data_IF_341685779611
#
_entry.id   IF_341685779611
#
_cell.length_a   1.000
_cell.length_b   1.000
_cell.length_c   1.000
_cell.angle_alpha   90.00
_cell.angle_beta   90.00
_cell.angle_gamma   90.00
#
_symmetry.space_group_name_H-M   'P 1'
#
loop_
_entity.id
_entity.type
_entity.pdbx_description
1 polymer ?
#
# COMPACT_ATOMS: atom_id res chain seq x y z
N UNK A 1 20.13 -36.28 -28.08
CA UNK A 1 20.04 -35.16 -27.57
C UNK A 1 20.54 -35.43 -26.30
N UNK A 2 21.81 -34.64 -26.28
CA UNK A 2 23.31 -35.48 -25.43
C UNK A 2 23.13 -35.44 -23.67
N UNK A 3 23.59 -36.48 -23.30
CA UNK A 3 23.32 -36.68 -21.73
C UNK A 3 23.82 -35.83 -21.02
N UNK A 4 24.46 -34.68 -21.45
CA UNK A 4 25.21 -33.54 -20.66
C UNK A 4 24.19 -32.10 -20.94
N UNK A 5 23.71 -32.17 -21.96
CA UNK A 5 22.89 -31.00 -22.31
C UNK A 5 21.53 -31.61 -21.22
N UNK A 6 21.04 -32.46 -21.27
CA UNK A 6 19.96 -33.54 -20.68
C UNK A 6 20.30 -32.90 -19.30
N UNK A 7 21.55 -33.18 -18.68
CA UNK A 7 21.94 -32.88 -16.95
C UNK A 7 21.63 -31.46 -16.72
N UNK A 8 21.97 -30.89 -17.90
CA UNK A 8 22.02 -29.35 -17.49
C UNK A 8 20.70 -28.68 -17.19
N UNK A 9 20.07 -29.13 -18.24
CA UNK A 9 17.97 -28.64 -18.43
C UNK A 9 17.82 -29.33 -17.15
N UNK A 10 17.87 -30.33 -16.54
CA UNK A 10 17.55 -30.81 -15.79
C UNK A 10 18.10 -30.02 -14.24
N UNK A 11 19.20 -29.69 -14.45
CA UNK A 11 19.99 -28.84 -13.08
C UNK A 11 19.12 -27.34 -12.75
N UNK A 12 19.43 -26.94 -14.52
CA UNK A 12 18.46 -25.33 -14.10
C UNK A 12 16.83 -25.37 -13.65
N UNK A 13 16.24 -26.61 -14.62
CA UNK A 13 14.81 -26.59 -14.06
C UNK A 13 14.30 -26.54 -12.36
N UNK A 14 15.59 -27.62 -11.74
CA UNK A 14 15.59 -27.73 -10.36
C UNK A 14 15.75 -26.39 -9.57
N UNK A 15 16.49 -26.20 -9.92
CA UNK A 15 17.02 -24.21 -9.56
C UNK A 15 16.38 -23.39 -9.37
N UNK A 16 15.07 -23.46 -10.65
CA UNK A 16 14.18 -22.53 -10.72
C UNK A 16 12.90 -22.83 -10.05
N UNK A 17 12.85 -24.56 -10.07
CA UNK A 17 11.61 -24.65 -9.63
C UNK A 17 11.99 -24.52 -8.23
N UNK A 18 12.88 -24.61 -7.31
CA UNK A 18 13.15 -24.81 -5.87
C UNK A 18 13.47 -23.61 -5.65
N UNK A 19 13.85 -22.19 -6.44
CA UNK A 19 13.73 -21.20 -6.47
C UNK A 19 11.98 -20.38 -5.66
N UNK A 20 11.30 -20.89 -7.23
CA UNK A 20 9.80 -20.25 -7.09
C UNK A 20 9.15 -20.95 -5.76
N UNK A 21 9.55 -22.49 -5.37
CA UNK A 21 8.84 -22.75 -4.10
C UNK A 21 9.65 -22.58 -3.27
N UNK A 22 10.61 -21.89 -3.06
CA UNK A 22 11.43 -21.04 -1.86
C UNK A 22 10.69 -19.44 -1.71
N UNK A 23 10.27 -18.77 -2.51
CA UNK A 23 9.58 -17.54 -2.68
C UNK A 23 8.47 -17.68 -2.40
N UNK A 24 7.63 -18.75 -2.72
CA UNK A 24 5.92 -18.93 -2.40
C UNK A 24 6.20 -18.80 -0.93
N UNK A 25 6.71 -20.10 0.00
CA UNK A 25 6.96 -20.03 1.30
C UNK A 25 7.16 -18.84 1.73
N UNK A 26 8.34 -17.94 1.69
CA UNK A 26 8.34 -17.14 2.36
C UNK A 26 7.46 -15.92 2.09
N UNK A 27 6.90 -15.81 0.60
CA UNK A 27 6.17 -14.54 0.75
C UNK A 27 4.40 -15.28 2.07
N UNK A 28 4.19 -16.89 1.91
CA UNK A 28 3.41 -16.98 2.57
C UNK A 28 3.15 -16.81 4.08
N UNK A 29 4.82 -17.51 4.78
CA UNK A 29 5.14 -16.61 6.04
C UNK A 29 4.92 -15.52 6.15
N UNK A 30 5.80 -14.90 5.48
CA UNK A 30 5.62 -12.90 5.64
C UNK A 30 4.15 -12.76 5.63
N UNK A 31 3.46 -12.62 5.10
CA UNK A 31 2.11 -12.40 5.00
C UNK A 31 1.45 -13.06 6.47
N UNK A 32 1.48 -14.12 6.69
CA UNK A 32 1.14 -15.04 8.16
C UNK A 32 1.53 -14.48 9.05
N UNK A 33 2.85 -13.94 9.48
CA UNK A 33 3.01 -12.94 10.52
C UNK A 33 2.53 -11.85 10.33
N UNK A 34 2.41 -11.11 8.84
CA UNK A 34 1.39 -9.82 8.83
C UNK A 34 0.42 -9.48 9.51
N UNK A 35 -0.71 -11.28 9.24
CA UNK A 35 -1.78 -11.06 9.27
C UNK A 35 -2.30 -11.13 10.70
N UNK A 36 -0.86 -12.17 11.63
CA UNK A 36 -1.08 -12.54 12.88
C UNK A 36 -0.89 -10.93 13.91
N UNK A 37 -0.15 -10.54 13.44
CA UNK A 37 0.38 -8.68 13.67
C UNK A 37 -0.56 -8.10 13.66
N UNK A 38 -1.22 -7.94 12.41
CA UNK A 38 -2.68 -7.16 12.30
C UNK A 38 -3.97 -7.54 13.37
N UNK A 39 -4.07 -8.84 13.56
CA UNK A 39 -5.07 -9.43 14.34
C UNK A 39 -5.28 -8.46 16.01
N UNK A 40 -3.70 -8.00 16.07
CA UNK A 40 -3.54 -7.35 17.53
C UNK A 40 -4.48 -5.61 17.64
N UNK A 41 -4.39 -5.24 15.88
CA UNK A 41 -5.49 -3.92 15.90
C UNK A 41 -6.04 -3.64 14.93
N UNK A 42 -6.44 -4.85 14.36
CA UNK A 42 -7.66 -4.92 13.33
C UNK A 42 -9.29 -4.41 14.31
N UNK A 43 -8.94 -5.02 15.15
CA UNK A 43 -10.64 -4.84 15.97
C UNK A 43 -10.66 -2.87 16.55
N UNK A 44 -9.63 -2.27 16.28
CA UNK A 44 -9.41 -0.49 16.25
C UNK A 44 -10.12 0.25 14.58
N UNK A 45 -10.28 -0.95 13.51
CA UNK A 45 -10.88 -0.04 12.83
C UNK A 45 -12.10 -0.83 12.19
N UNK A 46 -12.50 -2.18 12.94
CA UNK A 46 -13.41 -2.76 12.26
C UNK A 46 -13.43 -4.23 13.29
N UNK A 47 -15.10 -4.94 13.55
CA UNK A 47 -14.90 -6.11 14.38
C UNK A 47 -14.76 -7.26 13.57
N UNK A 48 -15.22 -6.89 12.19
CA UNK A 48 -15.13 -8.37 11.08
C UNK A 48 -14.37 -7.91 9.66
N UNK A 49 -13.15 -8.83 9.80
CA UNK A 49 -12.68 -8.31 8.22
C UNK A 49 -12.56 -9.98 7.96
N UNK A 50 -13.38 -9.57 6.61
CA UNK A 50 -13.14 -10.97 5.81
C UNK A 50 -11.94 -11.06 5.12
N UNK A 51 -10.95 -11.86 4.84
CA UNK A 51 -9.62 -12.49 4.37
C UNK A 51 -9.74 -13.09 3.01
N UNK A 52 -9.29 -12.75 1.86
CA UNK A 52 -9.08 -13.32 1.07
C UNK A 52 -7.64 -13.11 0.25
N UNK A 53 -6.94 -14.26 -0.18
CA UNK A 53 -5.42 -14.19 -0.83
C UNK A 53 -5.44 -14.28 -2.27
N UNK A 54 -4.82 -13.45 -2.77
CA UNK A 54 -4.73 -13.19 -4.27
C UNK A 54 -3.59 -13.50 -4.34
N UNK A 55 -3.49 -15.05 -4.90
CA UNK A 55 -2.32 -15.74 -5.50
C UNK A 55 -0.84 -16.12 -3.94
N UNK A 56 -0.07 -15.96 -4.33
CA UNK A 56 0.93 -16.41 -3.44
C UNK A 56 1.80 -14.85 -2.62
N UNK A 57 1.37 -13.69 -3.28
CA UNK A 57 1.74 -12.65 -3.12
C UNK A 57 0.91 -10.86 -2.62
N UNK A 58 -0.31 -11.28 -2.75
CA UNK A 58 -1.39 -10.44 -1.75
C UNK A 58 -2.12 -11.09 -1.15
N UNK A 59 -2.57 -10.29 0.12
CA UNK A 59 -3.61 -10.64 0.80
C UNK A 59 -4.52 -9.16 1.41
N UNK A 60 -5.97 -9.65 0.72
CA UNK A 60 -7.28 -8.47 0.98
C UNK A 60 -7.38 -8.68 2.23
N UNK A 61 -8.05 -7.66 2.60
CA UNK A 61 -8.46 -7.51 4.17
C UNK A 61 -10.20 -6.61 4.02
N UNK A 62 -11.43 -7.14 3.59
CA UNK A 62 -12.43 -6.31 3.56
C UNK A 62 -12.76 -5.96 5.07
N UNK A 63 -13.38 -4.87 5.67
CA UNK A 63 -13.93 -4.25 6.84
C UNK A 63 -15.39 -3.74 6.50
N UNK A 64 -16.11 -4.25 6.21
CA UNK A 64 -17.53 -3.99 5.84
C UNK A 64 -18.19 -2.81 6.58
N UNK A 65 -17.84 -3.10 7.87
CA UNK A 65 -18.60 -2.28 8.69
C UNK A 65 -17.48 -1.97 9.66
N UNK A 66 -16.76 -1.19 9.02
CA UNK A 66 -15.34 -0.05 9.95
C UNK A 66 -16.20 0.86 10.92
N UNK A 67 -15.50 1.01 11.70
CA UNK A 67 -15.08 1.82 12.99
C UNK A 67 -14.65 2.88 12.92
N UNK A 68 -15.46 4.83 13.18
CA UNK A 68 -15.13 5.75 12.84
C UNK A 68 -13.66 6.07 12.88
N UNK A 69 -13.25 6.83 11.80
CA UNK A 69 -13.92 8.05 10.99
C UNK A 69 -13.66 6.97 9.82
N UNK A 70 -14.14 5.46 9.40
CA UNK A 70 -14.35 4.92 8.02
C UNK A 70 -15.82 4.04 8.59
N UNK A 71 -15.83 3.94 7.15
CA UNK A 71 -17.62 3.47 7.34
C UNK A 71 -17.39 1.99 6.94
N UNK A 72 -16.54 1.90 5.90
CA UNK A 72 -15.70 0.62 5.11
C UNK A 72 -14.44 0.73 4.71
N UNK A 73 -13.26 -0.52 5.26
CA UNK A 73 -11.98 0.00 4.89
C UNK A 73 -11.62 -1.41 4.13
N UNK A 74 -10.62 -1.28 3.25
CA UNK A 74 -10.42 -2.17 2.94
C UNK A 74 -8.17 -2.23 2.92
N UNK A 75 -7.42 -3.37 3.44
CA UNK A 75 -5.98 -3.18 3.91
C UNK A 75 -5.59 -4.71 3.02
N UNK A 76 -4.62 -4.13 1.95
CA UNK A 76 -3.80 -4.90 0.39
C UNK A 76 -2.90 -4.67 0.96
N UNK A 77 -2.24 -5.86 1.69
CA UNK A 77 -0.81 -6.22 2.28
C UNK A 77 -0.48 -6.80 0.38
N UNK A 78 0.70 -6.18 0.35
CA UNK A 78 0.91 -6.62 -1.37
C UNK A 78 2.64 -6.70 -1.19
N UNK A 79 2.77 -7.77 -1.23
CA UNK A 79 4.46 -8.69 -1.19
C UNK A 79 5.30 -8.12 -2.43
N UNK A 80 6.69 -8.54 -2.36
CA UNK A 80 7.59 -8.51 -3.49
C UNK A 80 7.51 -9.67 -3.99
N UNK A 81 7.45 -10.07 -5.43
CA UNK A 81 7.46 -11.52 -6.49
C UNK A 81 8.43 -12.18 -6.23
N UNK A 82 8.72 -13.20 -4.77
CA UNK A 82 9.53 -13.66 -4.58
C UNK A 82 9.79 -14.77 -5.27
N UNK A 83 8.87 -15.24 -5.91
CA UNK A 83 8.22 -16.36 -7.02
C UNK A 83 8.96 -16.55 -8.06
N UNK A 84 9.35 -15.33 -8.42
CA UNK A 84 9.60 -15.15 -9.59
C UNK A 84 11.61 -14.07 -9.68
N UNK A 85 12.40 -15.27 -9.94
CA UNK A 85 14.16 -14.92 -9.42
C UNK A 85 14.70 -13.41 -10.06
N UNK A 86 14.04 -13.47 -11.26
CA UNK A 86 14.94 -12.08 -12.10
C UNK A 86 14.04 -10.95 -12.21
N UNK A 87 12.98 -10.97 -12.06
CA UNK A 87 11.43 -10.53 -12.02
C UNK A 87 11.55 -9.65 -10.31
N UNK A 88 11.68 -10.39 -9.49
CA UNK A 88 11.90 -9.86 -7.83
C UNK A 88 12.90 -9.00 -7.79
N UNK A 89 14.30 -9.21 -8.89
CA UNK A 89 15.51 -8.54 -8.65
C UNK A 89 15.36 -6.92 -9.27
N UNK A 90 14.92 -7.10 -10.27
CA UNK A 90 14.26 -5.75 -11.09
C UNK A 90 13.49 -5.44 -10.25
N UNK A 91 12.50 -5.64 -9.63
CA UNK A 91 11.69 -5.38 -8.84
C UNK A 91 11.77 -4.31 -7.88
N UNK A 92 12.83 -4.89 -6.95
CA UNK A 92 13.82 -4.61 -5.75
C UNK A 92 14.94 -3.43 -5.96
N UNK A 93 14.80 -3.81 -7.01
CA UNK A 93 16.22 -2.58 -7.56
C UNK A 93 15.46 -0.77 -8.06
N UNK A 94 14.29 -1.36 -8.78
CA UNK A 94 13.43 -0.08 -8.95
C UNK A 94 12.44 0.40 -7.21
N UNK A 95 12.64 -0.16 -6.50
CA UNK A 95 12.37 0.39 -5.03
C UNK A 95 10.46 -0.71 -4.56
N UNK A 96 10.40 -1.08 -5.42
CA UNK A 96 9.39 -1.96 -5.12
C UNK A 96 9.57 -2.79 -3.42
N UNK A 97 8.87 -2.79 -2.91
CA UNK A 97 9.43 -3.52 -1.30
C UNK A 97 7.67 -3.75 -1.07
N UNK A 98 7.52 -4.73 0.00
CA UNK A 98 6.28 -5.13 0.80
C UNK A 98 5.85 -3.69 1.11
N UNK A 99 4.54 -3.51 0.71
CA UNK A 99 3.26 -2.52 0.89
C UNK A 99 2.39 -2.73 1.60
N UNK A 100 1.86 -1.83 2.55
CA UNK A 100 0.10 -1.65 2.78
C UNK A 100 -0.35 -0.80 2.82
N UNK A 101 -1.31 -0.98 1.62
CA UNK A 101 -2.39 -0.68 0.99
C UNK A 101 -3.78 -0.29 2.35
N UNK A 102 -3.74 1.00 2.50
CA UNK A 102 -4.99 1.19 2.94
C UNK A 102 -6.57 2.19 2.25
N UNK A 103 -7.35 1.37 1.79
CA UNK A 103 -8.33 2.39 1.12
C UNK A 103 -9.23 2.10 2.35
N UNK A 104 -10.08 3.69 2.33
CA UNK A 104 -10.94 3.97 3.43
C UNK A 104 -12.35 4.46 2.35
N UNK A 105 -13.74 4.53 2.80
CA UNK A 105 -14.71 5.02 2.79
C UNK A 105 -14.95 5.85 4.09
N UNK A 106 -15.08 7.57 4.23
CA UNK A 106 -15.09 8.04 5.27
C UNK A 106 -16.32 8.31 5.98
N UNK A 107 -16.83 8.48 7.05
CA UNK A 107 -18.16 8.90 7.28
C UNK A 107 -18.17 10.24 6.56
N UNK A 108 -17.78 10.82 6.81
CA UNK A 108 -17.83 12.80 6.15
C UNK A 108 -16.75 11.96 4.85
N UNK A 109 -16.91 11.85 3.91
CA UNK A 109 -16.54 12.33 2.60
C UNK A 109 -15.65 13.52 2.19
N UNK A 110 -14.41 13.35 2.57
CA UNK A 110 -13.48 14.66 2.07
C UNK A 110 -14.27 15.79 0.91
N UNK A 111 -14.13 16.86 1.04
CA UNK A 111 -14.24 18.31 -0.29
C UNK A 111 -13.45 18.30 -0.93
N UNK A 112 -12.47 17.86 -0.79
CA UNK A 112 -11.35 17.97 -1.75
C UNK A 112 -11.22 17.10 -2.32
N UNK A 113 -10.24 17.11 -3.06
CA UNK A 113 -9.39 16.19 -3.78
C UNK A 113 -7.54 16.55 -4.02
N UNK A 114 -6.93 15.11 -3.99
CA UNK A 114 -5.61 15.34 -4.02
C UNK A 114 -5.08 13.84 -3.74
N UNK A 115 -3.35 13.80 -4.65
CA UNK A 115 -2.55 12.71 -4.57
C UNK A 115 -1.30 13.44 -4.04
N UNK A 116 -0.57 13.04 -2.93
CA UNK A 116 0.64 13.51 -2.56
C UNK A 116 1.42 11.85 -3.25
N UNK A 117 2.21 11.84 -4.03
CA UNK A 117 2.94 10.72 -4.76
C UNK A 117 4.30 10.94 -4.44
N UNK A 118 5.20 9.95 -3.57
CA UNK A 118 6.61 9.95 -3.99
C UNK A 118 7.44 9.32 -5.09
N UNK A 119 8.19 10.49 -5.87
CA UNK A 119 8.45 9.71 -7.10
C UNK A 119 9.21 9.23 -7.70
N UNK A 120 9.08 8.35 -8.47
CA UNK A 120 10.12 7.01 -8.86
C UNK A 120 9.72 5.83 -8.06
N UNK A 121 8.44 6.00 -6.98
CA UNK A 121 8.12 4.53 -6.53
C UNK A 121 6.89 4.16 -7.03
N UNK A 122 6.70 3.15 -6.96
CA UNK A 122 5.58 2.08 -7.47
C UNK A 122 4.37 2.30 -7.49
N UNK A 123 3.72 3.11 -6.65
CA UNK A 123 2.65 3.74 -6.37
C UNK A 123 2.24 5.18 -7.16
N UNK A 124 3.42 5.73 -7.55
CA UNK A 124 3.54 6.76 -8.64
C UNK A 124 3.49 6.43 -9.97
N UNK A 125 3.74 5.46 -10.74
CA UNK A 125 3.85 5.06 -11.77
C UNK A 125 2.61 4.18 -11.78
N UNK A 126 1.49 3.33 -10.84
CA UNK A 126 0.14 2.90 -11.08
C UNK A 126 -0.22 4.36 -11.62
N UNK A 127 -0.21 5.37 -10.55
CA UNK A 127 -1.15 6.78 -10.63
C UNK A 127 -1.25 7.31 -12.31
N UNK A 128 -0.34 6.87 -13.16
CA UNK A 128 0.29 7.51 -14.15
C UNK A 128 -1.46 7.08 -15.29
N UNK A 129 -1.32 5.80 -15.01
CA UNK A 129 -2.09 4.99 -15.78
C UNK A 129 -3.73 5.59 -15.74
N UNK A 130 -4.44 6.08 -14.69
CA UNK A 130 -5.52 6.56 -14.78
C UNK A 130 -5.29 7.83 -15.49
N UNK A 131 -6.83 7.68 -16.46
CA UNK A 131 -6.73 9.16 -17.36
C UNK A 131 -7.26 9.92 -16.27
N UNK A 132 -7.94 9.98 -15.31
CA UNK A 132 -8.61 11.47 -14.47
C UNK A 132 -7.39 12.23 -14.01
N UNK A 133 -6.53 11.51 -13.39
CA UNK A 133 -5.05 12.05 -12.97
C UNK A 133 -4.42 12.50 -13.84
N UNK A 134 -4.36 12.53 -15.05
CA UNK A 134 -3.75 13.50 -16.64
C UNK A 134 -3.89 15.00 -15.94
N UNK A 135 -5.41 15.19 -15.95
CA UNK A 135 -5.71 16.61 -15.98
C UNK A 135 -5.23 17.34 -14.86
N UNK A 136 -4.68 17.23 -13.76
CA UNK A 136 -4.37 17.45 -12.56
C UNK A 136 -3.01 18.23 -12.36
N UNK A 137 -3.44 19.38 -11.87
CA UNK A 137 -2.05 20.36 -11.72
C UNK A 137 -0.92 19.57 -10.92
N UNK A 138 0.40 19.42 -10.65
CA UNK A 138 1.31 18.89 -10.36
C UNK A 138 2.41 19.90 -9.74
N UNK A 139 2.46 19.70 -8.65
CA UNK A 139 3.69 20.50 -7.92
C UNK A 139 4.53 20.13 -6.69
N UNK A 140 5.69 20.70 -6.88
CA UNK A 140 6.65 19.43 -6.30
C UNK A 140 6.34 20.29 -4.39
N UNK A 141 6.12 19.42 -3.52
CA UNK A 141 6.04 19.42 -2.19
C UNK A 141 7.57 19.42 -1.38
N UNK A 142 7.77 19.71 -0.38
CA UNK A 142 8.85 19.48 0.47
C UNK A 142 9.29 17.86 0.50
N UNK A 143 10.39 18.11 0.91
CA UNK A 143 10.98 16.22 1.13
C UNK A 143 10.46 15.02 -0.32
N UNK A 144 11.02 15.40 -1.39
CA UNK A 144 10.67 14.46 -2.15
C UNK A 144 8.79 14.15 -2.46
N UNK A 145 7.98 14.70 -2.57
CA UNK A 145 6.77 14.63 -2.12
C UNK A 145 6.22 15.55 -4.03
N UNK A 146 5.18 14.95 -4.14
CA UNK A 146 4.69 15.59 -5.10
C UNK A 146 2.85 15.62 -4.84
N UNK A 147 2.61 16.64 -5.16
CA UNK A 147 1.45 17.21 -4.82
C UNK A 147 0.17 16.89 -6.42
N UNK A 148 -0.78 16.03 -6.35
CA UNK A 148 -1.32 16.40 -7.71
C UNK A 148 -3.16 16.81 -7.08
N UNK A 149 -3.57 17.98 -7.69
CA UNK A 149 -4.54 17.81 -7.31
C UNK A 149 -5.21 19.11 -8.91
N UNK A 150 -6.58 18.59 -8.30
CA UNK A 150 -7.80 19.34 -9.51
C UNK A 150 -7.39 20.79 -9.33
N UNK A 151 -7.58 21.61 -10.73
CA UNK A 151 -7.45 22.92 -11.07
C UNK A 151 -8.32 23.63 -9.65
N UNK A 152 -9.66 23.14 -9.39
CA UNK A 152 -10.79 23.23 -9.08
C UNK A 152 -10.53 23.56 -7.44
N UNK A 153 -9.57 22.78 -6.50
CA UNK A 153 -9.88 22.41 -5.18
C UNK A 153 -8.24 22.82 -4.82
N UNK A 154 -7.47 23.02 -5.56
CA UNK A 154 -5.81 23.06 -5.79
C UNK A 154 -5.54 24.38 -5.01
N UNK A 155 -6.02 25.29 -4.49
CA UNK A 155 -5.35 25.67 -3.41
C UNK A 155 -5.66 25.29 -1.67
N UNK A 156 -6.78 25.02 -2.13
CA UNK A 156 -7.26 24.23 -0.71
C UNK A 156 -6.59 23.07 0.12
N UNK A 157 -6.00 22.00 -1.56
CA UNK A 157 -5.33 21.01 -1.63
C UNK A 157 -3.87 21.32 -0.80
N UNK A 158 -3.03 22.35 -1.42
CA UNK A 158 -2.68 22.73 -0.95
C UNK A 158 -2.41 23.58 0.50
N UNK A 159 -2.92 23.57 1.06
CA UNK A 159 -2.83 23.78 2.23
C UNK A 159 -2.93 22.65 2.98
N UNK A 160 -3.64 22.15 2.61
CA UNK A 160 -4.29 20.51 3.98
C UNK A 160 -3.07 19.23 3.88
N UNK A 161 -2.61 19.29 2.15
CA UNK A 161 -1.76 17.75 1.77
C UNK A 161 -0.63 17.84 3.04
N UNK A 162 0.32 19.15 3.09
CA UNK A 162 1.69 19.18 3.85
C UNK A 162 1.16 18.32 4.93
N UNK A 163 -0.07 18.83 5.83
CA UNK A 163 -0.36 18.82 7.08
C UNK A 163 -0.92 16.93 7.15
N UNK A 164 -1.56 16.88 6.30
CA UNK A 164 -1.96 15.24 6.30
C UNK A 164 -0.70 14.21 5.83
N UNK A 165 -0.15 14.76 5.03
CA UNK A 165 1.23 14.27 4.90
C UNK A 165 2.09 14.13 5.94
N UNK A 166 2.39 14.88 6.61
CA UNK A 166 2.87 14.58 8.26
C UNK A 166 2.73 14.33 9.15
N UNK A 167 1.05 13.47 9.03
CA UNK A 167 0.64 12.95 9.94
C UNK A 167 0.66 11.45 9.27
N UNK A 168 1.01 11.54 8.37
CA UNK A 168 1.20 9.73 7.17
C UNK A 168 2.63 9.58 7.82
N UNK A 169 3.44 10.47 7.20
CA UNK A 169 4.74 10.08 8.31
C UNK A 169 5.05 9.40 9.38
N UNK A 170 3.89 10.10 10.63
CA UNK A 170 4.04 9.84 11.90
C UNK A 170 3.60 8.50 12.03
N UNK A 171 3.15 7.37 10.91
CA UNK A 171 2.79 6.36 11.15
C UNK A 171 3.69 5.40 10.38
N UNK A 172 4.04 6.24 9.40
CA UNK A 172 5.25 5.62 8.55
C UNK A 172 6.50 6.56 7.89
N UNK A 173 7.72 6.54 8.35
CA UNK A 173 8.26 7.59 7.69
C UNK A 173 8.27 7.69 6.19
N UNK A 174 8.11 6.57 5.38
CA UNK A 174 8.22 6.29 4.36
C UNK A 174 6.82 6.40 3.69
N UNK A 175 6.16 7.63 3.11
CA UNK A 175 4.69 7.26 2.30
C UNK A 175 5.00 7.34 1.48
N UNK A 176 4.57 6.52 0.32
CA UNK A 176 4.73 5.99 -1.50
C UNK A 176 3.70 6.67 -1.95
N UNK A 177 1.93 7.01 -1.47
CA UNK A 177 1.06 7.95 -1.86
C UNK A 177 0.13 7.74 -0.64
N UNK A 178 -0.47 8.67 -0.75
CA UNK A 178 -1.61 9.95 0.16
C UNK A 178 -2.84 10.32 -0.84
N UNK A 179 -3.99 9.44 -1.17
CA UNK A 179 -5.26 10.52 -0.98
C UNK A 179 -5.93 10.39 -0.72
N UNK A 180 -6.86 11.78 -0.95
CA UNK A 180 -7.81 11.92 -0.17
C UNK A 180 -9.09 12.41 -2.36
N UNK A 181 -10.11 11.66 -1.84
CA UNK A 181 -10.85 11.87 -2.68
C UNK A 181 -12.77 11.39 -2.70
N UNK A 182 -13.16 12.85 -3.16
CA UNK A 182 -14.58 12.22 -3.04
C UNK A 182 -15.42 11.05 -3.31
N UNK A 183 -14.67 10.58 -4.40
CA UNK A 183 -15.39 9.36 -4.40
C UNK A 183 -14.51 7.85 -4.35
N UNK A 184 -14.87 6.45 -3.95
CA UNK A 184 -14.31 5.72 -3.71
C UNK A 184 -13.23 5.43 -4.40
N UNK A 185 -11.90 4.90 -4.03
CA UNK A 185 -11.65 5.07 -2.85
C UNK A 185 -11.40 6.95 -2.21
N UNK A 186 -12.30 7.21 -0.67
CA UNK A 186 -12.24 8.48 -0.59
C UNK A 186 -10.70 8.70 0.46
N UNK A 187 -10.44 7.65 1.04
CA UNK A 187 -8.93 7.59 1.76
C UNK A 187 -8.00 6.86 1.04
N UNK A 188 -6.89 6.95 0.25
CA UNK A 188 -5.83 5.52 0.49
C UNK A 188 -4.69 6.37 0.61
N UNK A 189 -3.39 5.21 1.51
CA UNK A 189 -2.48 4.76 2.12
C UNK A 189 -1.50 4.17 1.50
N UNK A 190 -0.53 4.49 0.73
CA UNK A 190 0.23 3.16 0.66
C UNK A 190 1.82 3.41 1.67
N UNK A 191 2.34 2.60 2.51
CA UNK A 191 3.65 2.75 3.22
C UNK A 191 3.84 0.98 3.04
N UNK A 192 5.41 1.23 3.56
CA UNK A 192 5.94 -0.16 3.53
C UNK A 192 5.40 -0.56 4.94
N UNK A 193 5.27 -2.43 4.88
CA UNK A 193 5.00 -2.93 5.30
C UNK A 193 5.53 -2.74 6.68
N UNK A 194 4.91 -2.99 7.37
CA UNK A 194 5.15 -2.79 8.53
C UNK A 194 6.17 -4.12 9.55
N UNK A 195 7.07 -4.29 9.91
CA UNK A 195 7.86 -5.17 10.65
C UNK A 195 7.04 -5.62 12.01
N UNK A 196 6.37 -6.59 11.43
CA UNK A 196 5.43 -7.38 12.75
C UNK A 196 6.46 -7.58 14.11
N UNK A 197 7.81 -7.60 14.00
CA UNK A 197 8.12 -7.65 15.72
C UNK A 197 8.83 -6.83 15.66
N UNK A 198 8.50 -5.67 15.63
CA UNK A 198 9.44 -4.49 16.01
C UNK A 198 8.11 -3.22 16.63
N UNK A 199 6.43 -3.10 15.79
CA UNK A 199 5.52 -2.35 16.15
C UNK A 199 4.37 -2.44 16.95
N UNK A 200 3.39 -1.95 17.55
CA UNK A 200 2.70 -2.49 18.22
C UNK A 200 1.27 -1.59 17.53
N UNK A 201 0.69 -2.89 16.44
CA UNK A 201 -0.66 -3.30 16.17
C UNK A 201 -1.68 -2.13 16.12
N UNK A 202 -2.11 -2.29 17.43
CA UNK A 202 -3.05 -1.18 17.92
C UNK A 202 -2.79 0.27 17.85
N UNK A 203 -1.82 0.53 18.19
CA UNK A 203 -0.94 2.43 18.08
C UNK A 203 -0.40 2.39 16.39
N UNK A 204 0.03 1.19 15.77
CA UNK A 204 -0.46 1.68 14.33
C UNK A 204 -1.95 1.87 14.08
N UNK A 205 -2.71 0.90 13.80
CA UNK A 205 -4.31 1.37 13.01
C UNK A 205 -4.74 2.80 13.80
N UNK A 206 -4.82 3.08 15.05
CA UNK A 206 -5.53 4.21 15.82
C UNK A 206 -4.32 5.60 15.53
N UNK A 207 -3.21 5.24 14.63
CA UNK A 207 -2.65 6.52 14.08
C UNK A 207 -2.94 5.95 12.48
N UNK A 208 -3.55 5.49 11.98
CA UNK A 208 -3.87 5.53 10.48
C UNK A 208 -5.35 5.86 10.58
N UNK A 209 -6.22 5.85 11.84
CA UNK A 209 -7.36 6.56 12.09
C UNK A 209 -7.12 8.13 12.37
N UNK A 210 -5.98 8.57 12.85
CA UNK A 210 -6.21 10.13 12.97
C UNK A 210 -5.69 10.53 11.95
N UNK A 211 -4.75 9.76 11.23
CA UNK A 211 -4.85 10.09 9.33
C UNK A 211 -6.03 10.51 8.82
N UNK A 212 -6.64 9.51 8.65
CA UNK A 212 -7.99 9.35 7.87
C UNK A 212 -9.03 10.64 8.40
N UNK A 213 -8.75 10.64 9.70
CA UNK A 213 -9.75 12.30 10.40
C UNK A 213 -8.90 13.42 10.21
N UNK A 214 -7.89 13.26 9.55
CA UNK A 214 -7.48 14.87 9.52
C UNK A 214 -7.47 14.73 7.98
N UNK A 215 -7.83 13.88 6.91
CA UNK A 215 -8.46 13.76 5.53
C UNK A 215 -9.65 13.91 5.71
N UNK A 216 -10.41 13.60 6.47
CA UNK A 216 -12.41 13.92 6.32
C UNK A 216 -12.48 15.18 7.20
N UNK A 217 -11.79 15.60 7.82
CA UNK A 217 -12.25 17.29 8.57
C UNK A 217 -12.06 18.23 7.57
N UNK A 218 -13.08 19.40 7.89
CA UNK A 218 -13.76 20.24 6.75
C UNK A 218 -14.92 19.97 5.93
#
# INVERSE_FOLDING_TARGET
>A
MNNTAQTILFVLVAIVMGWFAAGVLWNIRRGNAALKWMQGGLPRLGEKAALRWLGSSAVELTLAKARPPFRRAELVLVMEPRDVSWFWLLARLRGRRDMLIIRGQLVTPPQLEFDVVRPGSWSARETVGRNETRQWETESLADDATLRAPRATRALSRELAPAALQAARAVSPVVWRLSARREWPQFELHVPLPDPRRGDAANYFDSIRRVAEQVGKR
#
